data_IF_232110943253
#
_entry.id   IF_232110943253
#
_cell.length_a   1.000
_cell.length_b   1.000
_cell.length_c   1.000
_cell.angle_alpha   90.00
_cell.angle_beta   90.00
_cell.angle_gamma   90.00
#
_symmetry.space_group_name_H-M   'P 1'
#
loop_
_entity.id
_entity.type
_entity.pdbx_description
1 polymer ?
#
# COMPACT_ATOMS: atom_id res chain seq x y z
N UNK A 1 -24.69 9.26 -2.58
CA UNK A 1 -24.55 7.79 -2.10
C UNK A 1 -23.32 7.55 -2.54
N UNK A 2 -22.75 7.78 -3.98
CA UNK A 2 -21.78 7.46 -4.45
C UNK A 2 -20.07 7.50 -3.83
N UNK A 3 -20.21 9.08 -3.42
CA UNK A 3 -19.33 9.71 -2.63
C UNK A 3 -19.21 9.11 -0.99
N UNK A 4 -20.16 8.64 -0.40
CA UNK A 4 -20.07 7.99 0.95
C UNK A 4 -20.06 6.08 0.71
N UNK A 5 -20.24 6.10 -0.56
CA UNK A 5 -19.99 4.58 -0.54
C UNK A 5 -18.33 4.35 -0.89
N UNK A 6 -17.79 5.65 -1.97
CA UNK A 6 -16.23 5.67 -2.32
C UNK A 6 -15.40 5.97 -0.53
N UNK A 7 -16.05 6.74 0.14
CA UNK A 7 -15.87 6.95 1.85
C UNK A 7 -15.60 5.45 2.35
N UNK A 8 -16.61 5.07 2.52
CA UNK A 8 -16.37 3.27 3.05
C UNK A 8 -15.15 2.32 2.03
N UNK A 9 -15.61 2.54 0.96
CA UNK A 9 -14.78 1.52 -0.09
C UNK A 9 -12.94 2.06 0.81
N UNK A 10 -12.56 3.48 0.32
CA UNK A 10 -11.62 3.90 0.84
C UNK A 10 -10.86 3.59 2.13
N UNK A 11 -12.01 3.63 2.93
CA UNK A 11 -11.33 3.30 4.32
C UNK A 11 -11.31 2.33 4.81
N UNK A 12 -12.39 1.24 4.51
CA UNK A 12 -12.16 -0.15 4.50
C UNK A 12 -10.55 -0.78 3.53
N UNK A 13 -10.47 -0.56 2.60
CA UNK A 13 -9.45 -0.89 1.71
C UNK A 13 -8.13 0.14 1.92
N UNK A 14 -8.01 0.94 2.69
CA UNK A 14 -6.75 1.44 3.40
C UNK A 14 -6.67 1.05 4.48
N UNK A 15 -7.50 -0.20 5.58
CA UNK A 15 -7.62 -0.42 6.89
C UNK A 15 -6.89 -2.12 6.16
N UNK A 16 -7.35 -2.49 4.87
CA UNK A 16 -7.00 -4.03 4.73
C UNK A 16 -5.52 -3.77 3.38
N UNK A 17 -5.30 -2.54 3.32
CA UNK A 17 -3.95 -2.43 2.27
C UNK A 17 -2.63 -2.70 3.56
N UNK A 18 -1.64 -2.73 2.81
CA UNK A 18 -0.20 -2.80 3.42
C UNK A 18 0.54 -1.56 3.81
N UNK A 19 -0.78 0.00 3.41
CA UNK A 19 -0.50 1.08 3.83
C UNK A 19 -0.82 1.41 5.24
N UNK A 20 -1.60 0.82 6.00
CA UNK A 20 -1.84 0.63 6.94
C UNK A 20 -0.71 0.17 7.90
N UNK A 21 0.00 1.14 8.70
CA UNK A 21 1.43 0.39 9.64
C UNK A 21 0.98 -0.50 10.76
N UNK A 22 -0.73 -0.39 10.99
CA UNK A 22 -0.90 -1.70 12.20
C UNK A 22 -1.62 -3.12 11.33
N UNK A 23 -1.89 -2.57 10.10
CA UNK A 23 -2.62 -3.83 9.15
C UNK A 23 -1.80 -5.50 9.46
N UNK A 24 -0.85 -5.83 9.25
CA UNK A 24 -0.16 -7.03 9.18
C UNK A 24 -0.49 -7.34 11.08
N UNK A 25 -0.35 -6.41 12.17
CA UNK A 25 -0.68 -7.28 13.29
C UNK A 25 -1.75 -7.34 13.82
N UNK A 26 -2.93 -6.81 13.23
CA UNK A 26 -4.58 -6.09 13.81
C UNK A 26 -5.46 -6.83 12.93
N UNK A 27 -5.25 -7.00 11.56
CA UNK A 27 -5.84 -6.91 10.36
C UNK A 27 -5.46 -8.35 9.36
N UNK A 28 -4.54 -8.36 8.83
CA UNK A 28 -4.38 -9.20 8.51
C UNK A 28 -4.28 -11.05 9.09
N UNK A 29 -2.98 -10.64 9.77
CA UNK A 29 -2.87 -12.19 10.44
C UNK A 29 -4.09 -12.75 11.45
N UNK A 30 -5.06 -12.09 11.93
CA UNK A 30 -6.02 -12.83 12.52
C UNK A 30 -7.17 -13.32 11.07
N UNK A 31 -7.30 -12.46 10.29
CA UNK A 31 -7.85 -12.75 9.04
C UNK A 31 -7.47 -14.28 7.98
N UNK A 32 -6.07 -13.90 8.15
CA UNK A 32 -5.41 -15.04 7.43
C UNK A 32 -5.38 -16.18 7.88
N UNK A 33 -5.53 -16.08 9.58
CA UNK A 33 -5.42 -17.29 10.69
C UNK A 33 -7.14 -18.00 10.14
N UNK A 34 -8.17 -16.95 10.04
CA UNK A 34 -9.30 -17.77 10.13
C UNK A 34 -9.80 -18.01 9.04
N UNK A 35 -8.81 -17.31 7.85
CA UNK A 35 -9.31 -18.20 6.14
C UNK A 35 -8.62 -19.30 5.96
N UNK A 36 -7.52 -19.60 6.72
CA UNK A 36 -6.31 -20.84 6.69
C UNK A 36 -6.75 -22.04 7.25
N UNK A 37 -7.64 -21.88 8.63
CA UNK A 37 -7.83 -22.51 9.75
C UNK A 37 -8.87 -23.81 8.98
N UNK A 38 -10.03 -23.53 8.15
CA UNK A 38 -10.24 -24.55 7.22
C UNK A 38 -9.58 -25.78 6.41
N UNK A 39 -8.34 -25.06 5.84
CA UNK A 39 -7.58 -25.94 5.11
C UNK A 39 -6.84 -26.84 6.32
N UNK A 40 -6.48 -26.17 7.06
CA UNK A 40 -5.49 -26.93 8.44
C UNK A 40 -6.28 -28.39 9.00
N UNK A 41 -7.51 -27.79 8.65
CA UNK A 41 -8.73 -29.10 8.94
C UNK A 41 -8.34 -29.97 8.45
N UNK A 42 -8.24 -30.09 6.91
CA UNK A 42 -7.96 -30.72 6.18
C UNK A 42 -6.75 -31.67 5.88
N UNK A 43 -5.84 -30.63 6.19
CA UNK A 43 -4.12 -31.03 6.34
C UNK A 43 -3.71 -29.66 6.64
N UNK A 44 -2.59 -30.08 8.04
CA UNK A 44 -1.23 -28.98 8.88
C UNK A 44 -0.82 -28.58 7.62
N UNK A 45 -0.30 -29.58 6.62
CA UNK A 45 1.07 -28.46 5.79
C UNK A 45 -0.20 -27.70 5.14
N UNK A 46 -1.32 -27.53 4.55
CA UNK A 46 -1.88 -26.48 4.00
C UNK A 46 -2.26 -25.76 4.34
N UNK A 47 -2.02 -25.72 5.96
CA UNK A 47 -2.44 -23.95 6.79
C UNK A 47 -2.05 -23.04 6.05
N UNK A 48 -0.21 -23.27 6.23
CA UNK A 48 0.88 -22.11 5.98
C UNK A 48 0.77 -21.45 4.86
N UNK A 49 0.77 -22.65 3.64
CA UNK A 49 0.44 -22.38 2.42
C UNK A 49 -1.08 -21.49 2.09
N UNK A 50 -1.83 -21.69 2.81
CA UNK A 50 -3.13 -21.16 3.07
C UNK A 50 -3.19 -19.60 3.44
N UNK A 51 -2.07 -19.58 4.47
CA UNK A 51 -1.87 -18.37 4.95
C UNK A 51 -1.18 -17.35 4.30
N UNK A 52 -0.32 -17.17 3.60
CA UNK A 52 0.50 -16.84 3.05
C UNK A 52 -0.41 -16.11 1.61
N UNK A 53 -1.32 -17.00 0.83
CA UNK A 53 -2.32 -16.91 0.20
C UNK A 53 -3.31 -15.99 0.57
N UNK A 54 -3.73 -16.34 1.35
CA UNK A 54 -4.82 -14.78 2.47
C UNK A 54 -3.76 -13.67 2.22
N UNK A 55 -3.32 -13.93 3.36
CA UNK A 55 -2.05 -12.32 2.88
C UNK A 55 -1.90 -11.94 1.45
N UNK A 56 -1.90 -12.36 0.73
CA UNK A 56 -1.43 -11.71 -0.56
C UNK A 56 -3.03 -11.41 -1.09
N UNK A 57 -3.89 -12.04 -0.96
CA UNK A 57 -5.70 -11.76 -1.67
C UNK A 57 -6.05 -10.71 -0.43
N UNK A 58 -5.69 -10.69 1.31
CA UNK A 58 -6.18 -9.62 1.51
C UNK A 58 -5.68 -8.01 1.30
N UNK A 59 -4.51 -8.26 0.98
CA UNK A 59 -3.58 -7.28 0.43
C UNK A 59 -4.26 -6.59 -0.64
N UNK A 60 -4.23 -7.49 -1.54
CA UNK A 60 -4.72 -7.22 -3.20
C UNK A 60 -6.05 -6.43 -3.40
N UNK A 61 -6.99 -7.30 -2.28
CA UNK A 61 -8.71 -6.50 -1.88
C UNK A 61 -8.53 -5.45 -1.26
N UNK A 62 -7.35 -4.83 -0.29
CA UNK A 62 -7.53 -3.62 0.47
C UNK A 62 -6.90 -2.47 -0.62
N UNK A 63 -6.46 -2.63 -1.82
CA UNK A 63 -5.44 -1.76 -3.29
C UNK A 63 -7.01 -1.61 -3.81
N UNK A 64 -7.67 -3.00 -3.87
CA UNK A 64 -8.85 -2.86 -4.88
C UNK A 64 -10.09 -2.13 -4.35
N UNK A 65 -10.23 -2.35 -3.37
CA UNK A 65 -11.06 -1.42 -2.56
C UNK A 65 -10.93 0.38 -2.11
N UNK A 66 -9.74 0.75 -1.79
CA UNK A 66 -9.21 1.58 -2.08
C UNK A 66 -9.22 2.64 -3.09
N UNK A 67 -8.81 1.80 -4.38
CA UNK A 67 -8.99 2.46 -5.52
C UNK A 67 -10.23 2.75 -6.14
N UNK A 68 -10.90 1.49 -6.22
CA UNK A 68 -12.47 2.14 -6.56
C UNK A 68 -13.20 2.81 -5.53
N UNK A 69 -12.80 3.19 -4.07
CA UNK A 69 -13.44 3.99 -3.26
C UNK A 69 -13.29 5.24 -4.08
N UNK A 70 -11.57 5.48 -4.19
CA UNK A 70 -10.84 6.45 -4.05
C UNK A 70 -11.81 7.05 -5.34
N UNK A 71 -12.01 6.16 -5.94
CA UNK A 71 -12.27 6.69 -7.64
C UNK A 71 -13.72 7.11 -7.67
N UNK A 72 -14.47 6.44 -6.88
CA UNK A 72 -16.04 6.97 -6.40
C UNK A 72 -16.16 8.23 -5.48
N UNK A 73 -15.19 8.56 -5.24
CA UNK A 73 -15.13 9.64 -4.49
C UNK A 73 -14.76 10.89 -5.25
N UNK A 74 -13.94 10.64 -6.12
CA UNK A 74 -12.84 12.06 -7.00
C UNK A 74 -14.08 11.53 -8.08
N UNK A 75 -14.75 10.97 -8.49
CA UNK A 75 -15.58 11.18 -9.69
C UNK A 75 -16.30 12.28 -10.16
N UNK A 76 -15.98 13.70 -9.15
CA UNK A 76 -16.36 14.85 -10.03
C UNK A 76 -15.07 15.86 -10.89
N UNK A 77 -13.94 15.28 -10.03
CA UNK A 77 -13.23 15.98 -10.98
C UNK A 77 -11.71 14.69 -11.11
N UNK A 78 -12.05 14.08 -12.34
CA UNK A 78 -10.33 13.03 -12.39
C UNK A 78 -10.29 14.53 -14.05
N UNK A 79 -9.82 15.19 -13.41
CA UNK A 79 -8.16 15.84 -14.00
C UNK A 79 -7.38 14.75 -14.28
N UNK A 80 -7.77 14.36 -15.53
CA UNK A 80 -6.38 13.87 -16.20
C UNK A 80 -5.57 13.94 -16.12
N UNK A 81 -4.55 13.79 -15.37
CA UNK A 81 -3.25 13.72 -14.90
C UNK A 81 -2.60 14.31 -16.42
N UNK A 82 -2.41 15.49 -16.63
CA UNK A 82 -1.87 15.91 -17.88
C UNK A 82 -0.61 15.78 -18.33
N UNK A 83 -0.07 15.41 -19.43
CA UNK A 83 1.32 15.06 -19.53
C UNK A 83 2.27 16.43 -19.18
N UNK A 84 1.85 17.33 -19.02
CA UNK A 84 2.73 18.55 -18.18
C UNK A 84 2.70 18.15 -16.79
N UNK A 85 1.42 18.18 -15.90
CA UNK A 85 1.53 17.49 -14.43
C UNK A 85 2.37 15.99 -14.03
N UNK A 86 2.66 15.42 -14.94
CA UNK A 86 3.20 14.33 -15.09
C UNK A 86 5.08 14.37 -15.07
N UNK A 87 5.26 15.28 -16.11
CA UNK A 87 6.61 16.06 -16.13
C UNK A 87 6.88 16.48 -15.38
N UNK A 88 6.37 17.41 -14.64
CA UNK A 88 6.85 18.56 -13.02
C UNK A 88 6.97 17.60 -12.25
N UNK A 89 5.83 15.90 -11.85
CA UNK A 89 5.90 15.28 -10.99
C UNK A 89 7.32 14.91 -10.92
N UNK A 90 8.27 14.50 -12.21
CA UNK A 90 9.05 13.59 -13.03
C UNK A 90 10.52 14.75 -12.67
N UNK A 91 10.53 15.94 -13.05
CA UNK A 91 11.26 16.79 -12.70
C UNK A 91 11.23 17.35 -11.09
N UNK A 92 10.60 17.65 -10.42
CA UNK A 92 10.89 17.59 -9.31
C UNK A 92 11.31 16.39 -8.44
N UNK A 93 11.11 15.41 -8.78
CA UNK A 93 11.50 13.67 -8.14
C UNK A 93 12.66 13.67 -8.46
N UNK A 94 13.60 14.37 -10.07
CA UNK A 94 14.88 13.84 -10.81
C UNK A 94 15.45 15.72 -10.07
N UNK A 95 14.75 16.81 -9.26
CA UNK A 95 15.61 17.70 -8.75
C UNK A 95 15.87 16.98 -7.33
N UNK A 96 14.53 16.61 -6.42
CA UNK A 96 15.32 16.11 -5.03
C UNK A 96 16.11 15.17 -5.01
N UNK A 97 16.02 14.22 -6.00
CA UNK A 97 17.26 12.98 -6.28
C UNK A 97 18.61 13.71 -6.36
N UNK A 98 18.89 14.56 -6.90
CA UNK A 98 20.34 15.77 -7.16
C UNK A 98 20.26 16.42 -6.34
N UNK A 99 19.22 16.85 -5.38
CA UNK A 99 19.57 17.50 -4.08
C UNK A 99 20.38 16.55 -3.43
N UNK A 100 19.50 15.39 -2.77
CA UNK A 100 20.28 14.16 -2.16
C UNK A 100 21.65 13.89 -2.34
N UNK A 101 22.08 13.46 -3.23
CA UNK A 101 23.45 13.22 -4.06
C UNK A 101 24.27 14.28 -3.49
N UNK A 102 23.94 15.58 -3.89
CA UNK A 102 24.47 16.60 -3.42
C UNK A 102 25.29 16.34 -1.95
N UNK A 103 24.00 16.54 -1.06
CA UNK A 103 23.82 16.79 0.17
C UNK A 103 25.00 15.52 0.83
N UNK A 104 24.75 14.33 0.22
CA UNK A 104 25.69 13.21 0.38
C UNK A 104 27.55 13.50 -0.02
N UNK A 105 27.35 13.66 -1.15
CA UNK A 105 28.85 14.27 -1.44
C UNK A 105 29.61 15.31 -0.46
N UNK A 106 28.80 16.46 -0.26
CA UNK A 106 29.31 17.64 0.77
C UNK A 106 29.48 16.93 2.58
N UNK A 107 29.19 15.66 2.98
CA UNK A 107 28.83 15.34 3.64
C UNK A 107 27.75 15.42 4.97
N UNK A 108 26.88 16.24 4.36
CA UNK A 108 25.81 16.14 5.32
C UNK A 108 25.04 15.40 5.51
N UNK A 109 24.69 14.28 4.45
CA UNK A 109 23.74 13.06 4.41
C UNK A 109 25.14 11.90 4.76
N UNK A 110 24.49 11.26 5.61
CA UNK A 110 25.68 9.55 5.46
C UNK A 110 24.60 8.92 4.53
N UNK A 111 24.97 7.65 4.01
CA UNK A 111 23.92 6.76 3.83
C UNK A 111 24.25 5.96 5.14
N UNK A 112 22.64 5.22 4.52
CA UNK A 112 22.11 4.66 5.90
C UNK A 112 22.93 3.89 5.65
N UNK A 113 23.91 2.85 5.80
CA UNK A 113 24.79 2.12 5.78
C UNK A 113 25.68 2.37 6.41
N UNK A 114 26.50 3.55 6.55
CA UNK A 114 27.48 4.25 7.20
C UNK A 114 27.26 4.53 8.62
N UNK A 115 25.53 4.89 8.98
CA UNK A 115 25.21 4.81 10.21
C UNK A 115 24.98 3.25 11.27
N UNK A 116 25.51 2.23 10.29
CA UNK A 116 25.44 0.68 10.91
C UNK A 116 26.53 0.88 11.14
N UNK A 117 28.12 0.77 11.21
CA UNK A 117 29.16 0.66 10.93
C UNK A 117 29.73 1.71 12.50
#
# INVERSE_FOLDING_TARGET
>A
MKKIRGGILATVGYVLSPLSWYNDIFVNIPLVYIFAFPFGLISKTLLMPSMIFGYWLTNVLGFMLMHHGVNDIISKEQKKHTRKEIIKDVLISIIYTLIVIVLINVGWLKFPLEYFQ
#
